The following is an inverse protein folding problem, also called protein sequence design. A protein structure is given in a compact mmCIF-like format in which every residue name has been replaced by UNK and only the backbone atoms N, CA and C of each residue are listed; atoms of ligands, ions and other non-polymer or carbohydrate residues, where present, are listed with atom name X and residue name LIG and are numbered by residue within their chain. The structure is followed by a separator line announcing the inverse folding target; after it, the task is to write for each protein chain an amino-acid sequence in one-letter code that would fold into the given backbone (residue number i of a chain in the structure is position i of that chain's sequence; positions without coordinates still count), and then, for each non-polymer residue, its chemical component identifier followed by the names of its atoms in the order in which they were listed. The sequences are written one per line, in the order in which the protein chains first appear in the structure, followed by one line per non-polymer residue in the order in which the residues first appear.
data_IF_473950975820
#
_entry.id   IF_473950975820
#
_cell.length_a   1.000
_cell.length_b   1.000
_cell.length_c   1.000
_cell.angle_alpha   90.00
_cell.angle_beta   90.00
_cell.angle_gamma   90.00
#
_symmetry.space_group_name_H-M   'P 1'
#
loop_
_entity.id
_entity.type
_entity.pdbx_description
1 polymer ?
#
# COMPACT_ATOMS: atom_id res chain seq x y z
N UNK A 1 4.70 14.64 -8.81
CA UNK A 1 6.16 15.06 -7.72
C UNK A 1 6.03 13.83 -6.85
N UNK A 2 6.89 13.27 -6.65
CA UNK A 2 7.59 12.22 -6.06
C UNK A 2 7.98 12.39 -4.54
N UNK A 3 7.23 11.61 -3.39
CA UNK A 3 7.75 11.60 -1.94
C UNK A 3 6.75 11.94 -1.50
N UNK A 4 5.21 12.07 -1.83
CA UNK A 4 4.50 13.28 -1.20
C UNK A 4 3.34 11.82 -0.30
N UNK A 5 3.26 11.67 0.75
CA UNK A 5 2.15 10.62 1.65
C UNK A 5 1.09 10.53 1.03
N UNK A 6 0.52 9.17 0.34
CA UNK A 6 -0.59 9.12 -0.41
C UNK A 6 -1.50 7.65 0.10
N UNK A 7 -1.21 7.15 0.69
CA UNK A 7 -1.50 6.07 1.60
C UNK A 7 -1.07 5.75 2.70
N UNK A 8 -1.75 5.32 3.85
CA UNK A 8 -1.33 4.40 5.18
C UNK A 8 -1.96 2.75 5.58
N UNK A 9 -1.01 2.29 5.94
CA UNK A 9 -1.98 1.00 6.22
C UNK A 9 -1.56 0.70 7.85
N UNK A 10 -2.58 0.17 8.56
CA UNK A 10 -2.60 -0.27 9.54
C UNK A 10 -2.53 -1.51 9.42
N UNK A 11 -1.80 -2.40 10.25
CA UNK A 11 -1.26 -3.99 9.86
C UNK A 11 -1.74 -4.56 11.03
N UNK A 12 -3.07 -5.35 10.94
CA UNK A 12 -4.13 -6.25 12.26
C UNK A 12 -3.70 -7.14 11.93
N UNK A 13 -3.52 -8.21 13.12
CA UNK A 13 -3.68 -9.88 13.48
C UNK A 13 -5.31 -9.99 13.26
N UNK A 14 -6.24 -8.78 14.15
CA UNK A 14 -7.20 -8.86 14.03
C UNK A 14 -7.82 -7.61 13.76
N UNK A 15 -8.36 -7.86 12.64
CA UNK A 15 -8.98 -6.33 11.93
C UNK A 15 -10.72 -6.09 12.44
N UNK A 16 -11.30 -6.84 13.15
CA UNK A 16 -12.45 -6.26 13.76
C UNK A 16 -12.18 -5.69 15.08
N UNK A 17 -11.56 -6.08 15.81
CA UNK A 17 -10.36 -5.39 16.97
C UNK A 17 -10.23 -3.89 16.68
N UNK A 18 -9.27 -3.93 15.65
CA UNK A 18 -8.60 -2.83 15.29
C UNK A 18 -9.82 -1.46 14.60
N UNK A 19 -10.83 -2.00 14.25
CA UNK A 19 -12.04 -1.47 13.42
C UNK A 19 -12.42 -0.95 14.66
N UNK A 20 -12.84 -1.51 16.04
CA UNK A 20 -13.34 -1.17 17.22
C UNK A 20 -12.89 0.08 18.04
N UNK A 21 -11.53 -0.49 17.64
CA UNK A 21 -10.69 0.40 18.58
C UNK A 21 -10.58 1.89 18.00
N UNK A 22 -10.14 1.86 16.69
CA UNK A 22 -10.22 3.42 15.73
C UNK A 22 -11.80 4.23 15.76
N UNK A 23 -12.46 3.77 15.47
CA UNK A 23 -14.22 3.68 15.52
C UNK A 23 -14.59 4.43 16.61
N UNK A 24 -13.95 3.59 17.79
CA UNK A 24 -14.44 4.60 19.33
C UNK A 24 -13.32 5.58 19.76
N UNK A 25 -12.32 5.51 19.17
CA UNK A 25 -11.53 7.21 19.03
C UNK A 25 -11.76 7.93 18.52
N UNK A 26 -11.57 7.58 17.07
CA UNK A 26 -11.97 8.90 16.16
C UNK A 26 -13.59 8.76 15.21
N UNK A 27 -14.00 7.75 15.28
CA UNK A 27 -15.71 7.81 14.91
C UNK A 27 -15.22 7.69 13.16
N UNK A 28 -14.20 6.40 13.02
CA UNK A 28 -13.76 5.54 11.98
C UNK A 28 -15.20 5.26 11.36
N UNK A 29 -15.17 5.55 9.77
CA UNK A 29 -16.20 4.07 9.35
C UNK A 29 -15.23 3.58 8.29
N UNK A 30 -15.80 2.47 7.83
CA UNK A 30 -14.91 1.83 7.00
C UNK A 30 -15.91 1.05 5.64
N UNK A 31 -15.13 0.87 4.64
CA UNK A 31 -15.56 0.38 3.18
C UNK A 31 -14.71 -0.80 2.92
N UNK A 32 -15.42 -1.99 2.13
CA UNK A 32 -14.28 -2.73 1.95
C UNK A 32 -13.86 -2.43 0.59
N UNK A 33 -12.67 -3.38 0.28
CA UNK A 33 -12.04 -3.04 -0.59
C UNK A 33 -12.70 -3.79 -2.32
N UNK A 34 -12.59 -2.94 -3.66
CA UNK A 34 -13.19 -3.11 -4.52
C UNK A 34 -12.98 -4.16 -5.17
N UNK A 35 -11.36 -4.65 -4.48
CA UNK A 35 -10.98 -5.67 -5.27
C UNK A 35 -11.37 -7.24 -4.89
N UNK A 36 -12.03 -8.06 -5.69
CA UNK A 36 -12.22 -9.33 -5.31
C UNK A 36 -11.44 -10.66 -4.68
N UNK A 37 -11.74 -10.80 -3.16
CA UNK A 37 -10.79 -11.60 -2.42
C UNK A 37 -10.06 -11.23 -1.68
N UNK A 38 -9.95 -9.58 -1.82
CA UNK A 38 -9.19 -8.88 -0.83
C UNK A 38 -9.81 -8.58 0.46
N UNK A 39 -9.38 -9.16 1.17
CA UNK A 39 -9.75 -8.10 2.77
C UNK A 39 -9.23 -7.57 3.11
N UNK A 40 -9.81 -5.81 3.00
CA UNK A 40 -8.94 -4.71 3.11
C UNK A 40 -9.99 -3.74 3.66
N UNK A 41 -9.77 -3.28 4.78
CA UNK A 41 -10.87 -2.30 5.16
C UNK A 41 -10.42 -0.46 4.79
N UNK A 42 -10.88 0.02 4.31
CA UNK A 42 -10.66 0.78 3.46
C UNK A 42 -11.12 2.16 4.58
N UNK A 43 -10.42 3.07 5.15
CA UNK A 43 -11.12 4.26 6.31
C UNK A 43 -11.58 4.99 5.17
N UNK A 44 -13.33 5.46 5.57
CA UNK A 44 -13.83 6.35 4.70
C UNK A 44 -13.94 7.91 5.43
N UNK A 45 -13.35 8.96 3.86
CA UNK A 45 -12.94 9.95 4.13
C UNK A 45 -11.56 10.50 4.92
N UNK A 46 -10.83 9.56 5.00
CA UNK A 46 -9.06 9.77 5.60
C UNK A 46 -8.45 10.36 4.24
N UNK A 47 -8.14 11.70 5.00
CA UNK A 47 -7.08 12.41 3.99
C UNK A 47 -5.62 12.71 4.81
N UNK A 48 -4.29 11.77 4.67
CA UNK A 48 -4.51 11.22 2.79
C UNK A 48 -5.08 9.76 3.24
N UNK A 49 -5.98 8.56 2.09
CA UNK A 49 -6.39 7.69 2.58
C UNK A 49 -5.60 6.71 3.45
N UNK A 50 -6.32 5.78 3.75
CA UNK A 50 -5.67 4.82 4.74
C UNK A 50 -6.84 3.13 4.76
N UNK A 51 -6.45 2.41 5.35
CA UNK A 51 -6.55 0.91 5.60
C UNK A 51 -6.58 0.54 6.46
N UNK A 52 -6.76 -0.65 7.13
CA UNK A 52 -6.67 -1.99 8.35
C UNK A 52 -6.11 -2.90 6.87
N UNK A 53 -5.42 -3.00 7.22
CA UNK A 53 -4.94 -4.08 6.65
C UNK A 53 -4.73 -6.16 7.15
N UNK A 54 -5.37 -6.97 7.02
CA UNK A 54 -5.30 -8.03 8.24
C UNK A 54 -4.24 -8.66 7.64
N UNK A 55 -3.29 -8.46 8.66
CA UNK A 55 -1.78 -9.58 8.30
C UNK A 55 -1.12 -9.60 10.07
N UNK A 56 -0.53 -10.94 9.79
CA UNK A 56 0.24 -10.85 11.12
C UNK A 56 1.83 -10.44 11.80
N UNK A 57 1.78 -9.30 10.46
CA UNK A 57 3.11 -8.34 10.48
C UNK A 57 2.58 -7.40 11.79
N UNK A 58 3.07 -6.86 12.88
CA UNK A 58 2.54 -5.51 13.26
C UNK A 58 3.06 -4.57 12.22
N UNK A 59 2.61 -3.21 12.99
CA UNK A 59 3.15 -1.78 12.56
C UNK A 59 2.24 -1.08 11.01
N UNK A 60 2.86 0.11 10.80
CA UNK A 60 2.44 0.91 9.95
C UNK A 60 2.89 0.81 8.50
N UNK A 61 2.35 1.30 7.82
CA UNK A 61 3.16 0.84 6.54
C UNK A 61 2.46 2.42 5.80
N UNK A 62 3.42 3.14 4.89
CA UNK A 62 3.15 4.62 4.48
C UNK A 62 3.72 4.24 3.16
N UNK A 63 2.70 4.96 2.58
CA UNK A 63 3.12 5.01 0.80
C UNK A 63 3.22 5.97 0.33
N UNK A 64 4.38 6.28 -0.52
CA UNK A 64 4.97 7.62 -0.75
C UNK A 64 4.86 7.48 -2.48
N UNK A 65 4.38 8.61 -3.20
CA UNK A 65 4.15 8.78 -4.41
C UNK A 65 5.21 8.51 -5.18
N UNK A 66 5.25 7.99 -6.12
CA UNK A 66 6.31 7.95 -7.40
C UNK A 66 5.94 8.16 -9.16
N UNK A 67 6.09 8.88 -10.06
CA UNK A 67 5.90 9.55 -11.33
C UNK A 67 6.33 7.70 -11.96
N UNK A 68 7.78 7.70 -11.88
CA UNK A 68 8.34 5.92 -12.29
C UNK A 68 8.71 4.94 -11.02
N UNK A 69 7.51 4.05 -10.60
CA UNK A 69 8.32 3.09 -9.65
C UNK A 69 9.52 2.41 -10.32
N UNK A 70 9.57 1.89 -11.66
CA UNK A 70 10.54 1.04 -11.74
C UNK A 70 12.07 2.05 -11.54
N UNK A 71 12.21 3.02 -12.29
CA UNK A 71 13.11 3.96 -11.51
C UNK A 71 13.43 4.20 -9.96
N UNK A 72 12.20 4.15 -9.56
CA UNK A 72 12.44 4.32 -8.00
C UNK A 72 12.55 3.06 -6.83
N UNK A 73 12.13 1.57 -7.82
CA UNK A 73 12.70 0.30 -6.93
C UNK A 73 14.20 0.84 -7.16
N UNK A 74 14.90 0.60 -8.15
CA UNK A 74 16.28 0.44 -8.78
C UNK A 74 16.79 1.43 -7.83
N UNK A 75 16.46 2.81 -7.57
CA UNK A 75 17.01 4.06 -6.91
C UNK A 75 17.00 3.35 -5.26
N UNK A 76 15.83 2.77 -4.61
CA UNK A 76 16.02 2.28 -3.77
C UNK A 76 16.87 1.06 -3.11
N UNK A 77 16.97 0.21 -3.96
CA UNK A 77 18.16 -0.48 -4.14
C UNK A 77 19.62 0.00 -4.36
N UNK A 78 19.89 0.90 -5.13
CA UNK A 78 21.32 1.68 -4.96
C UNK A 78 21.47 2.09 -3.97
N UNK A 79 20.43 2.71 -3.19
CA UNK A 79 20.84 3.56 -2.13
C UNK A 79 20.66 3.00 -1.21
N UNK A 80 20.88 1.22 -1.11
CA UNK A 80 21.69 0.30 0.26
C UNK A 80 19.89 0.14 0.93
N UNK A 81 18.71 0.26 0.26
CA UNK A 81 17.45 -0.33 0.83
C UNK A 81 17.21 -1.60 0.12
N UNK A 82 15.89 -1.99 0.33
CA UNK A 82 15.26 -3.20 -0.44
C UNK A 82 14.17 -2.43 -1.11
N UNK A 83 13.44 -3.18 -1.99
CA UNK A 83 12.53 -3.27 -2.62
C UNK A 83 12.02 -4.12 -3.59
N UNK A 84 10.48 -4.44 -3.60
CA UNK A 84 10.31 -6.17 -3.95
C UNK A 84 9.83 -5.32 -5.34
N UNK A 85 9.47 -6.51 -6.37
CA UNK A 85 9.30 -6.27 -7.17
C UNK A 85 8.04 -5.68 -7.45
N UNK A 86 7.56 -4.35 -8.51
CA UNK A 86 6.27 -4.00 -8.40
C UNK A 86 5.24 -4.38 -8.77
N UNK A 87 3.68 -4.61 -8.29
CA UNK A 87 2.67 -5.52 -8.56
C UNK A 87 1.95 -4.38 -8.98
N UNK A 88 0.57 -4.72 -9.66
CA UNK A 88 -0.44 -4.02 -9.84
C UNK A 88 -1.11 -3.43 -8.71
N UNK A 89 -2.15 -2.69 -8.86
CA UNK A 89 -3.38 -2.78 -8.21
C UNK A 89 -4.45 -2.32 -8.98
N UNK A 90 -5.12 -2.98 -9.51
CA UNK A 90 -6.04 -3.33 -10.70
C UNK A 90 -7.09 -1.80 -10.80
N UNK A 91 -7.19 -1.27 -11.83
CA UNK A 91 -7.48 0.29 -11.76
C UNK A 91 -6.64 1.33 -11.37
N UNK A 92 -5.96 0.92 -10.37
CA UNK A 92 -5.53 1.74 -9.85
C UNK A 92 -3.99 2.43 -9.91
N UNK A 93 -2.61 1.26 -10.08
CA UNK A 93 -1.81 1.52 -10.35
C UNK A 93 -0.98 0.59 -9.69
N UNK A 94 0.11 0.74 -9.69
CA UNK A 94 1.55 -0.12 -9.17
C UNK A 94 1.86 0.41 -7.97
N UNK A 95 2.51 -1.05 -7.14
CA UNK A 95 3.03 -0.80 -5.71
C UNK A 95 4.08 -1.26 -5.61
N UNK A 96 5.08 -0.96 -4.58
CA UNK A 96 6.65 -1.84 -4.17
C UNK A 96 6.69 -1.69 -2.86
N UNK A 97 6.52 -3.09 -2.14
CA UNK A 97 6.97 -2.82 -0.91
C UNK A 97 8.62 -3.07 -0.49
N UNK A 98 8.94 -1.97 0.01
CA UNK A 98 10.08 -1.25 0.42
C UNK A 98 10.97 -1.72 1.52
N UNK A 99 11.76 -1.42 1.91
CA UNK A 99 12.36 -1.23 3.34
C UNK A 99 13.77 -0.29 3.00
N UNK A 100 13.77 1.26 4.13
CA UNK A 100 14.91 2.21 4.04
C UNK A 100 16.26 1.77 4.47
N UNK A 101 17.37 2.66 4.40
CA UNK A 101 18.23 2.29 5.19
C UNK A 101 18.44 1.87 6.51
N UNK A 102 17.23 2.22 7.17
CA UNK A 102 17.35 2.00 8.58
C UNK A 102 16.24 1.33 9.15
N UNK A 103 15.98 0.18 8.31
CA UNK A 103 15.01 -1.31 8.73
C UNK A 103 13.60 -0.71 8.48
N UNK A 104 12.99 0.72 8.17
CA UNK A 104 11.64 0.79 8.36
C UNK A 104 10.94 0.60 6.81
N UNK A 105 9.51 -0.18 7.04
CA UNK A 105 9.17 -0.80 5.82
C UNK A 105 8.37 0.55 5.53
N UNK A 106 8.12 0.86 4.38
CA UNK A 106 7.48 1.75 3.57
C UNK A 106 7.21 0.79 1.90
N UNK A 107 6.31 1.60 1.34
CA UNK A 107 5.62 1.42 -0.11
C UNK A 107 5.78 2.56 -1.37
N UNK A 108 6.23 2.41 -2.32
CA UNK A 108 5.90 3.12 -3.27
C UNK A 108 4.60 2.87 -4.22
N UNK A 109 4.67 3.81 -4.52
CA UNK A 109 3.04 4.22 -5.53
C UNK A 109 2.99 4.42 -6.20
N UNK A 110 2.27 4.30 -7.69
CA UNK A 110 2.97 4.81 -8.89
C UNK A 110 1.22 5.08 -9.83
N UNK A 111 0.62 5.92 -9.15
CA UNK A 111 -1.12 6.41 -9.87
C UNK A 111 -0.98 5.66 -11.67
N UNK A 112 -2.03 4.89 -12.44
CA UNK A 112 -2.28 4.38 -13.43
C UNK A 112 -3.55 3.34 -13.44
N UNK A 113 -4.27 4.26 -13.69
CA UNK A 113 -5.83 3.74 -13.56
C UNK A 113 -5.81 2.77 -14.69
N UNK A 114 -4.79 2.58 -16.23
CA UNK A 114 -4.55 1.40 -16.74
C UNK A 114 -4.57 -0.11 -16.45
N UNK A 115 -4.13 0.31 -15.18
CA UNK A 115 -3.11 -0.96 -14.64
C UNK A 115 -4.57 -2.55 -14.79
N UNK A 116 -4.31 -3.43 -15.16
CA UNK A 116 -5.51 -4.85 -15.18
C UNK A 116 -4.74 -5.72 -14.43
N UNK A 117 -5.49 -6.93 -13.91
CA UNK A 117 -5.07 -8.09 -13.63
C UNK A 117 -4.29 -8.81 -14.97
N UNK A 118 -4.18 -8.47 -15.94
CA UNK A 118 -3.70 -9.27 -16.96
C UNK A 118 -2.34 -8.55 -16.87
N UNK A 119 -2.48 -7.23 -17.02
CA UNK A 119 -0.70 -6.79 -16.68
C UNK A 119 -0.11 -6.91 -15.40
N UNK A 120 -0.86 -7.32 -14.12
CA UNK A 120 -0.25 -7.92 -13.01
C UNK A 120 0.35 -9.10 -13.73
N UNK A 121 -0.33 -9.61 -13.96
CA UNK A 121 0.07 -11.78 -14.81
C UNK A 121 1.48 -11.43 -15.40
N UNK A 122 1.41 -10.45 -16.13
CA UNK A 122 2.54 -10.68 -17.53
C UNK A 122 3.60 -9.70 -16.57
N UNK A 123 3.72 -8.94 -15.39
CA UNK A 123 4.43 -8.36 -14.70
C UNK A 123 5.19 -9.23 -13.66
N UNK A 124 4.16 -10.57 -13.50
CA UNK A 124 4.67 -11.79 -12.69
C UNK A 124 5.51 -12.55 -13.44
N UNK A 125 5.19 -12.42 -14.66
CA UNK A 125 6.21 -13.57 -15.28
C UNK A 125 7.48 -13.20 -16.03
N UNK A 126 7.78 -11.70 -15.98
CA UNK A 126 8.52 -10.98 -16.46
C UNK A 126 9.61 -11.33 -15.03
#
# INVERSE_FOLDING_TARGET
MAGNIVHFEINAKDPSRAKSFYSSLFGWKYKDSEIPGLEYYLVDGANPGGAINPTQDPGLVIYFDTDDIDASISKVRELGGKADDKMAIPSQGWFSGCVDSEGNKFSLYQNDPSVTMETEQQTARA
#
